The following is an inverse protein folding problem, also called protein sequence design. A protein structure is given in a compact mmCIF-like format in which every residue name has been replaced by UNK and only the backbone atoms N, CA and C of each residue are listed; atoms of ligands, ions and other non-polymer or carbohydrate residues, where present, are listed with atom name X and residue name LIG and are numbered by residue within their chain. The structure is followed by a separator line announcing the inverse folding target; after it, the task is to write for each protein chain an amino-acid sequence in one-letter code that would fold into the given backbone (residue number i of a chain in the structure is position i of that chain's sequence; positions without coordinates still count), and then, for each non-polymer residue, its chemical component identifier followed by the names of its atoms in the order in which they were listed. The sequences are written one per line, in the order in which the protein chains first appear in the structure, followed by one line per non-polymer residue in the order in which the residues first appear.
data_IF_489120349916
#
_entry.id   IF_489120349916
#
_cell.length_a   1.000
_cell.length_b   1.000
_cell.length_c   1.000
_cell.angle_alpha   90.00
_cell.angle_beta   90.00
_cell.angle_gamma   90.00
#
_symmetry.space_group_name_H-M   'P 1'
#
loop_
_entity.id
_entity.type
_entity.pdbx_description
1 polymer ?
#
# COMPACT_ATOMS: atom_id res chain seq x y z
N UNK A 1 -24.43 8.97 9.36
CA UNK A 1 -23.21 8.72 9.08
C UNK A 1 -22.83 7.50 8.77
N UNK A 2 -22.03 6.95 7.82
CA UNK A 2 -21.94 5.40 7.86
C UNK A 2 -20.78 5.25 9.10
N UNK A 3 -20.93 4.07 9.50
CA UNK A 3 -19.59 3.73 10.51
C UNK A 3 -19.34 2.14 10.21
N UNK A 4 -17.51 2.39 10.48
CA UNK A 4 -17.16 0.42 10.26
C UNK A 4 -17.38 0.69 11.64
N UNK A 5 -17.34 -0.90 12.35
CA UNK A 5 -16.96 -1.26 13.20
C UNK A 5 -16.10 -2.12 13.15
N UNK A 6 -14.49 -2.76 14.00
CA UNK A 6 -14.13 -3.61 14.32
C UNK A 6 -14.02 -4.03 15.96
N UNK A 7 -14.06 -5.70 15.71
CA UNK A 7 -14.06 -6.27 17.20
C UNK A 7 -12.70 -7.36 17.34
N UNK A 8 -11.97 -6.73 18.30
CA UNK A 8 -11.00 -7.87 18.41
C UNK A 8 -10.83 -8.34 19.61
N UNK A 9 -10.30 -9.94 19.67
CA UNK A 9 -10.37 -10.67 20.76
C UNK A 9 -9.12 -10.74 21.41
N UNK A 10 -8.61 -10.73 22.21
CA UNK A 10 -7.25 -11.30 22.94
C UNK A 10 -7.54 -13.25 22.92
N UNK A 11 -6.62 -14.00 22.05
CA UNK A 11 -6.62 -14.84 21.86
C UNK A 11 -5.52 -16.21 22.98
N UNK A 12 -4.54 -15.09 23.68
CA UNK A 12 -3.25 -15.75 24.64
C UNK A 12 -2.30 -15.37 23.81
N UNK A 13 -1.12 -15.52 24.72
CA UNK A 13 0.27 -14.76 24.16
C UNK A 13 -0.21 -13.82 23.33
N UNK A 14 0.52 -14.12 22.58
CA UNK A 14 0.55 -12.66 21.59
C UNK A 14 -0.36 -12.79 20.56
N UNK A 15 -1.57 -13.63 20.42
CA UNK A 15 -2.49 -13.77 19.27
C UNK A 15 -3.62 -12.64 19.82
N UNK A 16 -3.95 -12.01 18.57
CA UNK A 16 -5.25 -11.44 18.67
C UNK A 16 -6.28 -12.13 17.49
N UNK A 17 -7.61 -11.90 17.35
CA UNK A 17 -8.71 -12.00 16.52
C UNK A 17 -9.25 -10.71 15.87
N UNK A 18 -9.18 -10.39 14.72
CA UNK A 18 -10.11 -9.80 14.38
C UNK A 18 -11.19 -9.76 13.83
N UNK A 19 -12.74 -9.55 14.31
CA UNK A 19 -13.49 -9.93 13.24
C UNK A 19 -14.15 -8.47 12.74
N UNK A 20 -14.16 -8.26 11.39
CA UNK A 20 -13.82 -7.55 9.50
C UNK A 20 -14.65 -7.86 8.81
N UNK A 21 -15.76 -6.81 8.91
CA UNK A 21 -17.30 -7.74 7.79
C UNK A 21 -17.55 -9.04 8.00
N UNK A 22 -17.76 -9.85 8.92
CA UNK A 22 -17.79 -11.03 8.96
C UNK A 22 -16.69 -12.10 8.85
N UNK A 23 -15.68 -11.38 8.53
CA UNK A 23 -14.09 -11.71 8.16
C UNK A 23 -13.42 -12.08 9.29
N UNK A 24 -12.72 -13.50 9.61
CA UNK A 24 -11.47 -13.17 11.02
C UNK A 24 -10.51 -13.28 10.55
N UNK A 25 -9.95 -11.98 10.88
CA UNK A 25 -8.11 -11.48 10.49
C UNK A 25 -7.60 -11.68 12.08
N UNK A 26 -6.95 -12.73 11.70
CA UNK A 26 -5.28 -13.46 12.89
C UNK A 26 -4.01 -12.41 12.58
N UNK A 27 -4.12 -12.09 13.79
CA UNK A 27 -2.30 -11.19 13.89
C UNK A 27 -1.71 -11.89 15.35
N UNK A 28 -0.59 -12.05 15.02
CA UNK A 28 0.21 -12.75 15.97
C UNK A 28 1.79 -11.92 16.01
N UNK A 29 2.37 -12.65 16.56
CA UNK A 29 3.81 -12.11 17.04
C UNK A 29 4.91 -13.59 16.28
N UNK A 30 5.84 -13.50 16.13
CA UNK A 30 6.88 -14.56 15.65
C UNK A 30 7.13 -15.20 17.23
N UNK A 31 7.94 -16.49 17.80
CA UNK A 31 8.12 -17.36 18.79
C UNK A 31 9.02 -16.41 19.43
N UNK A 32 10.28 -15.48 18.95
CA UNK A 32 11.29 -15.20 19.56
C UNK A 32 10.00 -13.42 20.17
N UNK A 33 9.32 -13.44 19.60
CA UNK A 33 8.28 -12.44 20.40
C UNK A 33 7.25 -12.45 21.29
N UNK A 34 7.52 -13.89 21.56
CA UNK A 34 6.14 -14.60 22.80
C UNK A 34 5.20 -15.07 21.99
N UNK A 35 4.93 -15.08 20.27
CA UNK A 35 3.93 -15.40 19.91
C UNK A 35 4.38 -16.67 19.01
N UNK A 36 3.26 -16.98 18.46
CA UNK A 36 3.69 -18.85 17.99
C UNK A 36 3.13 -18.75 16.41
N UNK A 37 3.48 -17.25 15.67
CA UNK A 37 3.74 -16.90 14.52
C UNK A 37 2.01 -17.84 13.26
N UNK A 38 0.98 -17.61 14.39
CA UNK A 38 -0.14 -17.86 13.46
C UNK A 38 -0.98 -16.85 12.62
N UNK A 39 0.08 -15.84 12.27
CA UNK A 39 -0.66 -14.84 11.31
C UNK A 39 0.35 -13.56 11.50
N UNK A 40 0.25 -12.43 10.67
CA UNK A 40 1.05 -11.38 10.36
C UNK A 40 1.27 -10.39 11.65
N UNK A 41 2.40 -9.54 12.08
CA UNK A 41 2.36 -8.68 13.01
C UNK A 41 1.42 -7.48 12.78
N UNK A 42 0.62 -6.66 13.56
CA UNK A 42 -0.03 -5.64 12.92
C UNK A 42 0.04 -4.69 12.34
N UNK A 43 1.54 -3.93 12.44
CA UNK A 43 1.66 -3.20 11.68
C UNK A 43 1.80 -3.12 10.21
N UNK A 44 2.52 -4.09 9.55
CA UNK A 44 1.63 -4.25 8.09
C UNK A 44 0.70 -4.15 7.40
N UNK A 45 -0.90 -4.24 8.45
CA UNK A 45 -2.09 -4.27 8.29
C UNK A 45 -2.56 -2.54 7.15
N UNK A 46 -1.47 -1.62 7.47
CA UNK A 46 -1.71 -0.45 7.26
C UNK A 46 -1.56 -0.70 5.71
N UNK A 47 -0.02 -0.93 5.31
CA UNK A 47 0.54 -0.95 3.95
C UNK A 47 -0.55 -2.23 3.15
N UNK A 48 -1.28 -2.84 3.92
CA UNK A 48 -2.16 -3.82 3.66
C UNK A 48 -3.69 -3.13 3.12
N UNK A 49 -3.86 -2.32 4.03
CA UNK A 49 -5.13 -1.66 3.65
C UNK A 49 -4.94 -0.93 2.37
N UNK A 50 -4.07 0.24 2.15
CA UNK A 50 -3.21 0.65 1.29
C UNK A 50 -3.28 -0.08 -0.14
N UNK A 51 -2.69 -1.04 -0.23
CA UNK A 51 -2.73 -2.37 -1.51
C UNK A 51 -4.06 -2.02 -2.07
N UNK A 52 -4.83 -2.63 -1.11
CA UNK A 52 -6.35 -3.22 -1.29
C UNK A 52 -7.18 -2.47 -1.53
N UNK A 53 -7.38 -1.31 -0.76
CA UNK A 53 -8.10 -0.03 -1.05
C UNK A 53 -7.92 0.47 -2.59
N UNK A 54 -6.25 1.25 -3.25
CA UNK A 54 -5.97 1.34 -3.91
C UNK A 54 -5.90 0.30 -5.40
N UNK A 55 -6.04 -0.99 -4.93
CA UNK A 55 -6.24 -1.80 -6.23
C UNK A 55 -7.80 -2.24 -6.33
N UNK A 56 -8.61 -2.13 -5.57
CA UNK A 56 -9.71 -2.01 -6.57
C UNK A 56 -10.61 -0.53 -6.61
N UNK A 57 -9.76 0.51 -6.45
CA UNK A 57 -10.36 1.63 -6.92
C UNK A 57 -9.35 1.70 -8.76
N UNK A 58 -8.33 1.03 -8.72
CA UNK A 58 -7.90 1.03 -10.15
C UNK A 58 -8.94 0.33 -10.80
N UNK A 59 -9.29 -1.08 -10.37
CA UNK A 59 -10.02 -1.81 -11.12
C UNK A 59 -11.30 -2.09 -11.64
N UNK A 60 -11.91 -0.97 -10.56
CA UNK A 60 -13.12 -0.18 -10.64
C UNK A 60 -13.26 0.91 -11.47
N UNK A 61 -11.94 1.97 -11.77
CA UNK A 61 -12.08 2.56 -12.79
C UNK A 61 -11.99 2.39 -13.87
N UNK A 62 -11.04 1.44 -14.50
CA UNK A 62 -10.67 0.77 -15.29
C UNK A 62 -11.91 0.32 -15.79
N UNK A 63 -12.74 -0.85 -15.57
CA UNK A 63 -14.28 -1.65 -15.73
C UNK A 63 -14.94 -0.59 -16.21
N UNK A 64 -14.72 0.87 -15.36
CA UNK A 64 -16.05 1.95 -15.64
C UNK A 64 -15.96 2.31 -17.14
N UNK A 65 -14.63 2.57 -17.56
CA UNK A 65 -14.57 2.49 -18.98
C UNK A 65 -14.41 1.47 -20.32
N UNK A 66 -14.98 0.49 -19.15
CA UNK A 66 -15.02 -1.26 -20.87
C UNK A 66 -13.71 -1.82 -20.63
N UNK A 67 -12.55 -1.19 -19.68
CA UNK A 67 -11.48 -1.82 -19.88
C UNK A 67 -10.98 -2.76 -18.84
N UNK A 68 -10.13 -3.57 -19.26
CA UNK A 68 -9.87 -4.84 -18.04
C UNK A 68 -8.46 -4.98 -18.46
N UNK A 69 -7.48 -4.89 -17.11
CA UNK A 69 -6.09 -5.46 -17.43
C UNK A 69 -6.17 -6.88 -17.13
N UNK A 70 -4.65 -7.89 -17.88
CA UNK A 70 -4.89 -8.95 -17.49
C UNK A 70 -4.03 -9.60 -16.12
N UNK A 71 -3.50 -9.04 -15.54
CA UNK A 71 -2.66 -8.87 -14.33
C UNK A 71 -2.60 -7.40 -13.42
N UNK A 72 -2.44 -7.41 -12.00
CA UNK A 72 -2.24 -6.53 -11.40
C UNK A 72 -1.54 -6.98 -10.32
N UNK A 73 -0.16 -6.96 -9.97
CA UNK A 73 0.63 -6.38 -8.84
C UNK A 73 0.91 -5.34 -8.18
N UNK A 74 0.57 -4.97 -6.77
CA UNK A 74 0.76 -3.86 -5.95
C UNK A 74 1.91 -4.27 -4.83
N UNK A 75 2.64 -3.73 -5.08
CA UNK A 75 3.89 -4.08 -3.70
C UNK A 75 3.86 -2.52 -2.84
N UNK A 76 3.64 -2.46 -1.30
CA UNK A 76 3.69 -1.43 -0.67
C UNK A 76 5.06 -1.63 -0.29
N UNK A 77 5.64 -0.83 0.33
CA UNK A 77 7.24 -0.50 1.12
C UNK A 77 6.97 0.58 2.02
N UNK A 78 6.79 0.73 3.29
CA UNK A 78 6.64 1.27 4.27
C UNK A 78 7.88 1.17 4.83
N UNK A 79 9.16 2.43 5.16
CA UNK A 79 10.23 2.76 5.80
C UNK A 79 9.92 3.30 7.18
N UNK A 80 10.39 2.40 8.38
CA UNK A 80 10.12 3.03 9.65
C UNK A 80 11.41 4.15 10.10
N UNK A 81 11.25 4.72 10.84
CA UNK A 81 11.45 5.05 11.61
C UNK A 81 12.74 4.59 12.68
N UNK A 82 13.90 5.13 13.09
CA UNK A 82 15.09 4.57 13.98
C UNK A 82 14.45 4.73 15.05
N UNK A 83 13.38 5.97 15.72
CA UNK A 83 13.30 6.20 17.20
C UNK A 83 11.89 5.20 17.73
N UNK A 84 11.27 5.27 18.78
CA UNK A 84 10.14 5.02 19.62
C UNK A 84 9.54 6.18 19.74
N UNK A 85 7.76 6.32 19.40
CA UNK A 85 7.49 5.16 18.70
C UNK A 85 8.25 4.71 17.59
N UNK A 86 7.95 3.66 16.98
CA UNK A 86 8.22 3.08 15.28
C UNK A 86 7.06 3.37 14.66
N UNK A 87 7.29 3.78 13.57
CA UNK A 87 6.14 4.16 12.69
C UNK A 87 6.47 4.59 11.59
N UNK A 88 5.55 4.07 10.58
CA UNK A 88 6.15 4.46 8.95
C UNK A 88 6.41 5.75 8.90
N UNK A 89 7.57 6.54 8.31
CA UNK A 89 8.26 7.82 7.97
C UNK A 89 8.10 8.15 6.55
N UNK A 90 7.47 7.02 5.58
CA UNK A 90 7.50 7.37 3.92
C UNK A 90 6.84 5.86 3.94
N UNK A 91 6.31 5.95 2.57
CA UNK A 91 5.26 4.71 2.02
C UNK A 91 5.62 5.10 0.54
N UNK A 92 6.08 4.09 -0.17
CA UNK A 92 6.09 3.89 -1.78
C UNK A 92 4.83 2.52 -2.09
N UNK A 93 4.55 2.99 -3.10
CA UNK A 93 3.70 1.87 -3.83
C UNK A 93 4.13 1.47 -5.46
N UNK A 94 4.43 0.73 -5.86
CA UNK A 94 4.44 -0.21 -6.75
C UNK A 94 3.64 -0.74 -7.28
N UNK A 95 2.97 -0.53 -8.66
CA UNK A 95 1.94 -1.52 -9.57
C UNK A 95 2.90 -1.73 -11.03
N UNK A 96 2.90 -3.28 -11.00
CA UNK A 96 3.09 -3.82 -11.77
C UNK A 96 1.80 -4.60 -12.86
N UNK A 97 1.49 -3.90 -14.06
CA UNK A 97 0.55 -4.08 -14.70
C UNK A 97 0.34 -4.69 -15.90
N UNK A 98 0.03 -5.94 -16.17
CA UNK A 98 -0.30 -6.01 -17.73
C UNK A 98 -1.68 -5.78 -18.25
N UNK A 99 -1.62 -5.53 -19.91
CA UNK A 99 -3.03 -5.70 -20.48
C UNK A 99 -2.66 -5.08 -21.76
N UNK A 100 -3.42 -4.62 -22.71
CA UNK A 100 -3.39 -4.52 -23.85
C UNK A 100 -2.32 -2.74 -24.16
N UNK A 101 -1.76 -2.89 -25.44
CA UNK A 101 -1.07 -1.65 -25.84
C UNK A 101 -1.47 -0.52 -25.77
N UNK A 102 -3.02 -0.38 -26.15
CA UNK A 102 -3.83 0.86 -25.84
C UNK A 102 -4.27 1.65 -24.91
N UNK A 103 -3.67 0.63 -23.68
CA UNK A 103 -4.53 1.46 -22.58
C UNK A 103 -3.55 1.83 -21.61
N UNK A 104 -2.16 2.69 -21.95
CA UNK A 104 -1.11 3.03 -21.06
C UNK A 104 -2.10 3.90 -20.66
N UNK A 105 -1.95 5.37 -21.27
CA UNK A 105 -2.71 6.63 -20.59
C UNK A 105 -4.11 6.18 -19.65
N UNK A 106 -4.87 5.21 -20.12
CA UNK A 106 -5.95 5.12 -19.34
C UNK A 106 -5.44 4.32 -17.58
N UNK A 107 -4.60 3.55 -17.80
CA UNK A 107 -3.98 2.56 -16.70
C UNK A 107 -3.00 3.91 -16.20
N UNK A 108 -2.18 4.83 -16.35
CA UNK A 108 -1.82 5.99 -15.71
C UNK A 108 -2.62 7.04 -15.20
N UNK A 109 -4.33 6.96 -15.68
CA UNK A 109 -5.01 8.10 -15.13
C UNK A 109 -5.60 7.12 -13.98
N UNK A 110 -6.22 5.88 -13.86
CA UNK A 110 -6.90 5.34 -13.11
C UNK A 110 -6.03 4.97 -12.06
N UNK A 111 -4.76 4.73 -11.96
CA UNK A 111 -3.57 4.68 -10.40
C UNK A 111 -3.50 6.43 -10.53
N UNK A 112 -3.27 6.89 -10.64
CA UNK A 112 -3.42 8.90 -9.91
C UNK A 112 -4.76 8.72 -9.37
N UNK A 113 -5.55 8.85 -10.32
CA UNK A 113 -6.89 9.12 -9.88
C UNK A 113 -7.38 8.17 -8.62
N UNK A 114 -6.72 7.56 -8.11
CA UNK A 114 -7.16 6.46 -7.12
C UNK A 114 -6.20 7.08 -5.90
N UNK A 115 -5.07 7.60 -6.43
CA UNK A 115 -4.30 7.87 -5.15
C UNK A 115 -4.22 9.38 -4.84
N UNK A 116 -5.22 10.47 -5.90
CA UNK A 116 -5.34 11.62 -5.56
C UNK A 116 -6.69 12.12 -5.21
N UNK A 117 -7.79 10.84 -5.55
CA UNK A 117 -9.35 11.40 -5.35
C UNK A 117 -10.04 10.47 -4.70
N UNK A 118 -9.61 9.04 -4.90
CA UNK A 118 -10.81 7.74 -4.77
C UNK A 118 -10.28 7.24 -3.57
N UNK A 119 -9.21 6.67 -3.36
CA UNK A 119 -8.37 6.13 -2.50
C UNK A 119 -8.24 6.76 -0.83
N UNK A 120 -9.86 6.05 -0.40
CA UNK A 120 -9.84 6.89 1.63
C UNK A 120 -8.12 6.61 1.89
N UNK A 121 -7.77 5.21 2.30
CA UNK A 121 -6.35 5.39 2.79
C UNK A 121 -5.52 5.87 2.46
N UNK A 122 -5.36 6.14 1.31
CA UNK A 122 -4.04 7.16 0.92
C UNK A 122 -4.38 8.55 0.93
N UNK A 123 -5.47 8.60 1.24
CA UNK A 123 -5.39 10.14 1.58
C UNK A 123 -5.71 10.31 3.38
N UNK A 124 -5.67 9.66 3.96
CA UNK A 124 -5.62 9.88 5.28
C UNK A 124 -4.34 9.92 5.37
N UNK A 125 -3.25 8.93 4.57
CA UNK A 125 -1.74 8.64 5.00
C UNK A 125 -0.85 9.90 4.06
N UNK A 126 -1.26 10.46 3.87
CA UNK A 126 -0.80 11.46 2.64
C UNK A 126 -0.64 12.73 3.48
N UNK A 127 -1.80 12.72 4.91
CA UNK A 127 -1.92 13.61 5.96
C UNK A 127 -1.05 13.12 7.01
N UNK A 128 -0.13 12.29 7.38
CA UNK A 128 0.98 12.05 7.90
C UNK A 128 2.16 12.16 7.68
N UNK A 129 2.54 11.23 6.37
CA UNK A 129 3.39 10.92 5.71
C UNK A 129 3.47 10.98 4.21
N UNK A 130 4.80 11.45 3.28
CA UNK A 130 5.13 11.32 2.09
C UNK A 130 4.72 9.59 1.38
N UNK A 131 3.60 10.16 0.72
CA UNK A 131 2.92 8.92 -0.09
C UNK A 131 3.56 8.29 -1.87
N UNK A 132 4.34 8.17 -2.07
CA UNK A 132 4.63 8.06 -3.60
C UNK A 132 4.28 6.95 -4.50
N UNK A 133 4.56 7.11 -5.51
CA UNK A 133 4.50 5.51 -6.28
C UNK A 133 4.46 5.57 -7.54
N UNK A 134 4.62 4.38 -8.25
CA UNK A 134 5.76 3.90 -9.89
C UNK A 134 4.44 3.37 -10.27
N UNK A 135 4.36 2.95 -12.09
CA UNK A 135 3.84 2.22 -12.62
C UNK A 135 4.90 1.62 -13.35
N UNK A 136 4.63 0.45 -13.67
CA UNK A 136 5.04 -0.70 -14.70
C UNK A 136 4.13 -1.18 -15.34
N UNK A 137 4.25 -1.28 -16.60
CA UNK A 137 3.16 -1.33 -17.85
C UNK A 137 4.02 -2.13 -18.53
N UNK A 138 3.39 -3.64 -18.82
CA UNK A 138 4.11 -4.67 -19.70
C UNK A 138 5.55 -4.64 -19.86
N UNK A 139 6.14 -4.53 -18.29
CA UNK A 139 7.60 -4.37 -18.15
C UNK A 139 8.57 -3.33 -18.08
N UNK A 140 7.61 -2.22 -18.52
CA UNK A 140 8.32 -0.91 -18.83
C UNK A 140 7.46 0.18 -17.77
N UNK A 141 8.36 0.85 -17.38
CA UNK A 141 8.53 2.49 -16.10
C UNK A 141 7.50 3.13 -16.70
N UNK A 142 6.12 3.52 -16.85
CA UNK A 142 5.76 4.36 -17.42
C UNK A 142 5.06 5.78 -16.97
N UNK A 143 5.92 5.53 -15.45
CA UNK A 143 5.32 6.36 -14.20
C UNK A 143 5.73 6.54 -13.12
N UNK A 144 6.51 7.59 -12.57
CA UNK A 144 7.26 7.63 -11.22
C UNK A 144 7.09 9.03 -10.51
N UNK A 145 6.73 8.99 -9.68
CA UNK A 145 6.46 10.42 -8.63
C UNK A 145 7.26 10.14 -7.29
N UNK A 146 8.58 9.43 -7.45
CA UNK A 146 9.48 9.60 -5.88
C UNK A 146 10.45 10.54 -6.59
N UNK A 147 10.68 11.56 -5.42
CA UNK A 147 11.79 12.34 -5.85
C UNK A 147 13.11 11.60 -6.23
N UNK A 148 13.91 12.40 -7.01
CA UNK A 148 15.01 12.05 -7.61
C UNK A 148 16.04 12.73 -6.31
N UNK A 149 16.48 11.60 -5.95
CA UNK A 149 17.66 12.09 -4.83
C UNK A 149 18.71 12.96 -5.56
N UNK A 150 18.64 13.89 -5.14
CA UNK A 150 20.41 14.54 -5.72
C UNK A 150 21.24 14.13 -5.36
N UNK A 151 21.94 13.70 -5.96
CA UNK A 151 23.47 12.87 -5.76
C UNK A 151 24.09 14.45 -5.19
N UNK A 152 24.14 14.68 -3.94
CA UNK A 152 24.97 15.31 -3.12
C UNK A 152 26.49 15.08 -3.43
N UNK A 153 27.15 15.84 -4.71
CA UNK A 153 28.45 15.75 -5.15
C UNK A 153 29.22 16.23 -3.46
N UNK A 154 29.71 15.43 -2.99
CA UNK A 154 30.89 15.44 -2.29
C UNK A 154 32.02 16.23 -2.89
N UNK A 155 32.05 17.40 -2.79
CA UNK A 155 33.67 18.24 -3.19
C UNK A 155 34.66 18.00 -1.77
N UNK A 156 35.51 16.68 -2.41
CA UNK A 156 36.69 16.59 -1.03
C UNK A 156 37.08 18.03 -0.70
N UNK A 157 37.35 18.31 0.42
CA UNK A 157 38.72 19.51 -0.03
C UNK A 157 40.21 18.72 0.39
N UNK A 158 40.12 19.23 -0.77
CA UNK A 158 41.94 19.55 -1.24
C UNK A 158 42.55 19.79 0.26
#
# INVERSE_FOLDING_TARGET
MAKHEIETQWMGKMQFNTLVNGHTIIMDAPQRAGGEDNGPIPKPFVLTALSGCTGMDVVALLRKQGLSVDDLSIKVTGELSKQQPMQYIAIHVEYDIKGGESMKEDVVKAVTDSQVKYCGVSSMLKKALPVTWEIVYNGEQIFNNRPVEDHKFEISPN
#
